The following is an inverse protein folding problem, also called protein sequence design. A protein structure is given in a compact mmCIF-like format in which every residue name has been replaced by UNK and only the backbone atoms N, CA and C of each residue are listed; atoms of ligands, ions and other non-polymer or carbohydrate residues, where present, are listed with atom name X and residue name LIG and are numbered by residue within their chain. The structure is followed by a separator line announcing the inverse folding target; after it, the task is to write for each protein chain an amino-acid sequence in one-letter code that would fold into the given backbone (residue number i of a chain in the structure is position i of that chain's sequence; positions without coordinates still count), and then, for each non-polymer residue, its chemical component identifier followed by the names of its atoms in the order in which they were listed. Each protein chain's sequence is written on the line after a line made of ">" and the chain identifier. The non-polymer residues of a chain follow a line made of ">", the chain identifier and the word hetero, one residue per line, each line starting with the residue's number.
data_IF_119327158170
#
_entry.id   IF_119327158170
#
_cell.length_a   1.000
_cell.length_b   1.000
_cell.length_c   1.000
_cell.angle_alpha   90.00
_cell.angle_beta   90.00
_cell.angle_gamma   90.00
#
_symmetry.space_group_name_H-M   'P 1'
#
loop_
_entity.id
_entity.type
_entity.pdbx_description
1 polymer ?
#
# COMPACT_ATOMS: atom_id res chain seq x y z
N UNK A 1 12.48 -2.36 12.62
CA UNK A 1 13.24 -2.81 11.86
C UNK A 1 13.63 -2.18 10.67
N UNK A 2 14.46 -2.93 9.91
CA UNK A 2 14.45 -1.97 8.69
C UNK A 2 13.54 -2.68 7.21
N UNK A 3 12.91 -2.10 6.71
CA UNK A 3 11.97 -2.43 6.08
C UNK A 3 12.42 -1.98 4.56
N UNK A 4 12.86 -1.31 4.12
CA UNK A 4 13.56 -1.52 2.82
C UNK A 4 14.94 -0.87 3.03
N UNK A 5 16.17 -2.60 2.44
CA UNK A 5 17.08 -2.12 2.87
C UNK A 5 17.36 -0.89 1.19
N UNK A 6 17.42 -0.70 0.70
CA UNK A 6 17.65 -0.45 -0.65
C UNK A 6 17.45 0.99 -0.35
N UNK A 7 16.72 1.36 0.22
CA UNK A 7 16.74 3.03 0.21
C UNK A 7 16.72 3.34 2.51
N UNK A 8 17.47 2.09 2.68
CA UNK A 8 17.62 2.60 4.54
C UNK A 8 16.30 2.53 5.31
N UNK A 9 15.04 2.47 4.58
CA UNK A 9 14.17 3.26 5.33
C UNK A 9 13.71 1.79 6.80
N UNK A 10 13.27 2.51 7.79
CA UNK A 10 13.01 1.19 8.91
C UNK A 10 11.69 1.82 9.11
N UNK A 11 10.85 0.44 9.68
CA UNK A 11 9.22 0.61 10.63
C UNK A 11 9.10 2.11 10.87
N UNK A 12 10.05 2.40 11.78
CA UNK A 12 9.71 3.11 12.86
C UNK A 12 9.91 4.64 11.79
N UNK A 13 10.40 5.09 10.94
CA UNK A 13 10.60 6.02 9.39
C UNK A 13 8.46 6.34 8.93
N UNK A 14 8.59 4.93 8.59
CA UNK A 14 7.40 4.62 7.80
C UNK A 14 6.03 4.96 8.98
N UNK A 15 6.32 4.69 9.63
CA UNK A 15 5.09 4.89 11.27
C UNK A 15 5.26 6.67 11.12
N UNK A 16 6.17 7.06 11.36
CA UNK A 16 6.12 8.28 11.41
C UNK A 16 5.76 9.50 10.48
N UNK A 17 6.24 9.02 8.90
CA UNK A 17 5.26 9.28 8.00
C UNK A 17 3.78 9.44 7.88
N UNK A 18 3.74 7.93 8.60
CA UNK A 18 2.07 7.94 8.65
C UNK A 18 1.35 9.11 9.82
N UNK A 19 1.99 9.00 10.27
CA UNK A 19 1.75 9.55 11.38
C UNK A 19 1.80 11.59 11.06
N UNK A 20 2.73 11.98 10.30
CA UNK A 20 2.89 13.05 9.53
C UNK A 20 1.88 13.44 8.57
N UNK A 21 0.85 12.31 8.37
CA UNK A 21 -0.39 12.62 7.14
C UNK A 21 -0.41 11.54 6.03
N UNK A 22 0.52 11.23 5.71
CA UNK A 22 0.77 10.20 4.42
C UNK A 22 -0.47 8.81 4.77
N UNK A 23 -1.30 8.55 4.36
CA UNK A 23 -2.00 7.90 4.07
C UNK A 23 -2.50 6.59 2.64
N UNK A 24 -1.52 6.88 1.99
CA UNK A 24 -1.43 6.15 0.86
C UNK A 24 0.07 5.18 0.59
N UNK A 25 0.19 4.29 -0.68
CA UNK A 25 1.85 3.69 -0.29
C UNK A 25 2.30 4.63 -1.65
N UNK A 26 1.49 4.92 -2.48
CA UNK A 26 1.97 5.95 -3.17
C UNK A 26 2.34 7.57 -2.84
N UNK A 27 2.22 8.26 -1.77
CA UNK A 27 2.63 8.45 -0.92
C UNK A 27 3.97 8.31 -0.42
N UNK A 28 4.21 7.34 0.38
CA UNK A 28 5.17 6.60 1.13
C UNK A 28 6.13 6.68 0.01
N UNK A 29 5.93 6.02 -1.19
CA UNK A 29 6.60 5.51 -2.40
C UNK A 29 7.56 6.64 -2.91
N UNK A 30 6.70 7.82 -3.03
CA UNK A 30 7.31 9.04 -3.34
C UNK A 30 8.54 9.81 -2.56
N UNK A 31 8.56 9.98 -0.94
CA UNK A 31 8.69 10.25 -0.06
C UNK A 31 9.96 9.78 0.50
N UNK A 32 9.70 8.49 0.75
CA UNK A 32 11.09 7.68 1.52
C UNK A 32 11.46 6.84 0.29
N UNK A 33 10.56 6.84 -1.16
CA UNK A 33 11.74 5.42 -2.30
C UNK A 33 11.58 4.17 -1.96
N UNK A 34 10.16 3.88 -1.17
CA UNK A 34 10.29 2.66 -1.17
C UNK A 34 10.24 1.90 -2.01
N UNK A 35 10.19 0.63 -2.61
CA UNK A 35 9.56 -0.50 -3.61
C UNK A 35 10.47 0.45 -5.22
N UNK A 36 11.10 1.56 -5.11
CA UNK A 36 11.74 1.91 -6.36
C UNK A 36 12.77 1.26 -6.80
N UNK A 37 13.64 0.27 -6.02
CA UNK A 37 14.73 -0.48 -6.56
C UNK A 37 14.33 -1.54 -6.46
N UNK A 38 14.08 -2.81 -5.86
CA UNK A 38 14.24 -4.21 -6.07
C UNK A 38 12.52 -4.31 -5.69
N UNK A 39 12.05 -3.63 -5.37
CA UNK A 39 10.50 -4.12 -5.15
C UNK A 39 10.12 -5.01 -3.67
N UNK A 40 10.83 -5.26 -3.43
CA UNK A 40 11.12 -6.83 -2.04
C UNK A 40 9.89 -6.12 -1.41
N UNK A 41 10.34 -4.81 -0.94
CA UNK A 41 9.98 -4.25 0.28
C UNK A 41 8.76 -3.91 0.57
N UNK A 42 7.93 -4.19 -0.86
CA UNK A 42 6.52 -3.08 -0.96
C UNK A 42 5.36 -3.79 0.20
N UNK A 43 5.56 -5.17 -0.08
CA UNK A 43 4.44 -5.98 1.34
C UNK A 43 4.94 -5.71 2.25
N UNK A 44 5.87 -5.86 2.72
CA UNK A 44 6.49 -5.14 4.50
C UNK A 44 5.82 -3.82 4.90
N UNK A 45 5.87 -3.13 3.84
CA UNK A 45 5.57 -1.42 3.61
C UNK A 45 4.24 -1.72 3.80
N UNK A 46 3.70 -2.28 3.22
CA UNK A 46 1.95 -2.51 3.19
C UNK A 46 1.26 -3.14 4.50
N UNK A 47 1.65 -3.60 4.54
CA UNK A 47 1.75 -4.80 5.93
C UNK A 47 1.86 -3.63 7.80
N UNK A 48 3.02 -2.84 7.41
CA UNK A 48 3.05 -1.78 8.28
C UNK A 48 1.49 -0.74 8.08
N UNK A 49 1.37 -0.27 6.83
CA UNK A 49 0.55 0.51 6.63
C UNK A 49 -0.63 -0.18 6.99
N UNK A 50 -1.75 -1.11 6.78
CA UNK A 50 -1.98 -2.05 8.18
C UNK A 50 -1.99 -2.17 8.89
N UNK A 51 -1.15 -2.17 9.37
CA UNK A 51 -1.15 -2.49 11.27
C UNK A 51 -0.91 -0.77 12.07
N UNK A 52 -0.74 -0.04 11.05
CA UNK A 52 -1.01 1.99 11.14
C UNK A 52 -2.33 2.29 11.65
N UNK A 53 -2.93 1.04 10.88
CA UNK A 53 -4.56 1.85 10.83
C UNK A 53 -4.37 2.91 9.36
N UNK A 54 -3.97 2.62 9.20
CA UNK A 54 -4.28 3.83 7.20
C UNK A 54 -5.30 3.41 6.76
N UNK A 55 -6.07 2.15 6.69
CA UNK A 55 -7.04 1.73 6.00
C UNK A 55 -8.66 2.50 6.73
N UNK A 56 -8.13 2.53 8.02
CA UNK A 56 -9.69 2.28 8.84
C UNK A 56 -10.23 3.68 9.64
N UNK A 57 -9.24 4.91 8.90
CA UNK A 57 -9.82 6.38 9.20
C UNK A 57 -10.63 7.40 8.66
N UNK A 58 -10.66 6.71 7.02
CA UNK A 58 -11.06 8.09 6.77
C UNK A 58 -11.94 7.70 5.45
N UNK A 59 -11.89 6.16 4.81
CA UNK A 59 -12.54 6.00 3.68
C UNK A 59 -14.55 6.14 4.16
N UNK A 60 -14.58 6.19 5.58
CA UNK A 60 -16.38 6.28 5.92
C UNK A 60 -16.62 4.31 5.68
N UNK A 61 -15.94 3.48 5.03
CA UNK A 61 -16.36 2.04 5.16
C UNK A 61 -15.93 1.22 6.12
N UNK A 62 -16.90 1.20 6.72
CA UNK A 62 -16.42 -0.10 8.09
C UNK A 62 -16.42 -1.38 7.12
N UNK A 63 -14.86 -1.64 7.17
CA UNK A 63 -14.59 -2.93 6.70
C UNK A 63 -15.03 -4.33 7.74
N UNK A 64 -16.01 -4.67 7.64
CA UNK A 64 -15.95 -5.69 8.71
C UNK A 64 -14.85 -6.56 8.59
N UNK A 65 -14.35 -6.81 9.30
CA UNK A 65 -13.14 -8.12 9.72
C UNK A 65 -13.60 -9.26 8.57
N UNK A 66 -13.28 -9.18 7.47
CA UNK A 66 -13.69 -10.78 6.91
C UNK A 66 -12.40 -11.45 6.12
N UNK A 67 -12.40 -12.63 6.40
CA UNK A 67 -10.97 -13.36 5.48
C UNK A 67 -10.90 -13.62 4.69
N UNK A 68 -9.45 -13.59 4.33
CA UNK A 68 -9.68 -13.91 2.76
C UNK A 68 -10.50 -14.19 1.59
N UNK A 69 -10.73 -13.64 0.45
CA UNK A 69 -11.55 -14.48 -0.40
C UNK A 69 -10.77 -13.39 -1.33
N UNK A 70 -9.78 -14.89 -2.73
CA UNK A 70 -9.79 -13.66 -3.93
C UNK A 70 -11.09 -13.35 -4.92
N UNK A 71 -11.07 -11.75 -4.94
CA UNK A 71 -12.03 -11.80 -5.72
C UNK A 71 -11.87 -11.35 -7.04
N UNK A 72 -11.38 -12.11 -8.18
CA UNK A 72 -11.04 -12.40 -9.72
C UNK A 72 -11.72 -11.04 -10.17
N UNK A 73 -11.22 -10.21 -10.43
CA UNK A 73 -12.03 -8.86 -11.35
C UNK A 73 -12.15 -9.47 -12.88
N UNK A 74 -13.45 -9.53 -13.22
CA UNK A 74 -14.15 -9.92 -14.57
C UNK A 74 -13.44 -8.50 -15.32
N UNK A 75 -12.44 -9.19 -16.41
CA UNK A 75 -11.69 -8.45 -17.65
C UNK A 75 -12.83 -8.10 -18.76
N UNK A 76 -13.58 -7.11 -18.57
CA UNK A 76 -14.52 -7.03 -19.08
C UNK A 76 -13.77 -6.49 -20.82
N UNK A 77 -13.85 -7.03 -21.80
CA UNK A 77 -13.30 -7.39 -23.19
C UNK A 77 -13.80 -5.50 -23.96
N UNK A 78 -13.31 -4.33 -24.28
CA UNK A 78 -13.56 -3.34 -24.84
C UNK A 78 -13.46 -4.22 -26.62
N UNK A 79 -14.67 -4.58 -26.87
CA UNK A 79 -14.96 -4.62 -28.80
C UNK A 79 -14.50 -3.18 -29.31
N UNK A 80 -13.36 -3.32 -29.64
CA UNK A 80 -13.61 -1.71 -30.93
C UNK A 80 -13.68 -2.22 -32.37
N UNK A 81 -14.79 -2.88 -33.08
CA UNK A 81 -14.50 -2.59 -34.01
C UNK A 81 -13.88 -2.27 -35.41
N UNK A 82 -13.15 -2.52 -36.07
CA UNK A 82 -12.57 -1.96 -37.44
C UNK A 82 -13.37 -1.88 -38.29
N UNK A 83 -13.72 -0.99 -38.92
CA UNK A 83 -13.84 -0.66 -40.18
C UNK A 83 -13.29 -0.41 -41.47
#
# INVERSE_FOLDING_TARGET
>A
MIVCVCKSVSDRTIRASIAEGMDSFDELQFELGVATCCGKCEESVRDVMAQSGVCASRCGVTRPQVAVVPHVVPMTFYERKAA
#
